data_IF_519161934480
#
_entry.id   IF_519161934480
#
_cell.length_a   1.000
_cell.length_b   1.000
_cell.length_c   1.000
_cell.angle_alpha   90.00
_cell.angle_beta   90.00
_cell.angle_gamma   90.00
#
_symmetry.space_group_name_H-M   'P 1'
#
loop_
_entity.id
_entity.type
_entity.pdbx_description
1 polymer ?
#
# COMPACT_ATOMS: atom_id res chain seq x y z
N UNK A 1 -57.92 -34.49 29.61
CA UNK A 1 -57.26 -33.13 29.24
C UNK A 1 -57.58 -33.27 27.24
N UNK A 2 -58.21 -31.74 27.46
CA UNK A 2 -58.64 -32.15 25.89
C UNK A 2 -57.08 -31.59 24.79
N UNK A 3 -57.34 -32.43 23.57
CA UNK A 3 -56.31 -31.86 22.83
C UNK A 3 -56.23 -30.55 22.38
N UNK A 4 -57.32 -29.76 22.75
CA UNK A 4 -56.72 -28.08 22.62
C UNK A 4 -55.64 -27.50 23.95
N UNK A 5 -55.35 -28.31 24.79
CA UNK A 5 -54.34 -27.98 25.82
C UNK A 5 -53.01 -28.57 25.47
N UNK A 6 -53.00 -29.56 24.74
CA UNK A 6 -51.92 -30.61 24.37
C UNK A 6 -51.29 -29.34 22.97
N UNK A 7 -52.01 -28.78 21.88
CA UNK A 7 -51.88 -28.19 20.95
C UNK A 7 -51.29 -26.68 21.37
N UNK A 8 -51.51 -26.25 22.62
CA UNK A 8 -51.13 -25.26 23.21
C UNK A 8 -49.73 -25.55 24.14
N UNK A 9 -49.41 -26.75 24.54
CA UNK A 9 -48.08 -26.73 25.04
C UNK A 9 -47.13 -26.88 23.98
N UNK A 10 -47.57 -27.45 23.10
CA UNK A 10 -46.56 -27.75 22.08
C UNK A 10 -46.42 -26.52 21.28
N UNK A 11 -47.25 -25.71 21.08
CA UNK A 11 -46.79 -24.09 20.86
C UNK A 11 -46.17 -23.32 21.72
N UNK A 12 -45.85 -23.53 22.93
CA UNK A 12 -45.42 -22.69 23.69
C UNK A 12 -43.50 -23.79 23.95
N UNK A 13 -43.59 -24.88 23.54
CA UNK A 13 -41.85 -25.39 23.62
C UNK A 13 -41.21 -24.85 22.12
N UNK A 14 -42.21 -24.31 21.13
CA UNK A 14 -41.36 -24.29 20.13
C UNK A 14 -41.21 -22.84 20.37
N UNK A 15 -41.87 -21.84 21.01
CA UNK A 15 -41.26 -20.66 21.21
C UNK A 15 -39.92 -20.11 22.60
N UNK A 16 -39.62 -21.49 23.19
CA UNK A 16 -38.49 -21.79 24.01
C UNK A 16 -37.01 -21.92 23.20
N UNK A 17 -37.39 -22.39 22.00
CA UNK A 17 -36.23 -22.74 21.45
C UNK A 17 -35.63 -21.96 20.48
N UNK A 18 -35.93 -20.32 20.81
CA UNK A 18 -35.71 -19.58 19.88
C UNK A 18 -34.91 -17.89 21.03
N UNK A 19 -33.70 -18.65 21.52
CA UNK A 19 -33.27 -17.36 22.44
C UNK A 19 -31.93 -18.17 23.07
N UNK A 20 -30.94 -18.96 22.33
CA UNK A 20 -29.73 -18.61 22.75
C UNK A 20 -28.76 -18.81 21.27
N UNK A 21 -28.91 -17.67 20.70
CA UNK A 21 -27.89 -16.76 19.74
C UNK A 21 -26.92 -16.11 20.78
N UNK A 22 -25.66 -17.15 21.24
CA UNK A 22 -24.98 -16.99 21.58
C UNK A 22 -23.90 -16.08 20.53
N UNK A 23 -24.25 -14.53 21.41
CA UNK A 23 -23.40 -13.48 20.18
C UNK A 23 -21.97 -14.01 20.49
N UNK A 24 -21.66 -15.51 19.73
CA UNK A 24 -19.87 -15.15 19.70
C UNK A 24 -19.25 -14.06 19.54
N UNK A 25 -18.53 -13.48 21.09
CA UNK A 25 -17.53 -12.32 20.54
C UNK A 25 -16.69 -13.15 19.81
N UNK A 26 -17.15 -12.23 18.63
CA UNK A 26 -16.25 -12.70 17.23
C UNK A 26 -15.42 -10.96 17.57
N UNK A 27 -14.38 -11.79 18.62
CA UNK A 27 -13.15 -10.94 18.49
C UNK A 27 -12.17 -11.64 17.14
N UNK A 28 -11.49 -10.56 16.47
CA UNK A 28 -10.27 -10.50 15.40
C UNK A 28 -8.88 -10.15 16.71
N UNK A 29 -8.24 -11.03 16.88
CA UNK A 29 -6.83 -10.66 17.14
C UNK A 29 -5.76 -10.76 16.10
N UNK A 30 -5.01 -9.68 16.22
CA UNK A 30 -4.10 -10.03 14.95
C UNK A 30 -2.48 -8.62 15.36
N UNK A 31 -1.23 -9.28 14.94
CA UNK A 31 -0.03 -8.79 14.90
C UNK A 31 -0.09 -7.59 13.80
N UNK A 32 0.27 -6.11 14.02
CA UNK A 32 0.82 -5.31 13.57
C UNK A 32 1.97 -5.52 13.19
N UNK A 33 2.15 -4.41 12.21
CA UNK A 33 3.52 -4.27 11.48
C UNK A 33 4.31 -3.52 12.75
N UNK A 34 4.30 -2.83 13.50
CA UNK A 34 5.14 -2.57 15.31
C UNK A 34 5.11 -3.63 15.76
N UNK A 35 4.64 -5.15 15.61
CA UNK A 35 4.85 -6.49 16.49
C UNK A 35 3.47 -6.31 17.44
N UNK A 36 2.59 -5.26 18.11
CA UNK A 36 1.52 -4.96 18.73
C UNK A 36 0.41 -5.93 18.36
N UNK A 37 0.26 -6.82 19.35
CA UNK A 37 -0.93 -7.23 19.67
C UNK A 37 -2.56 -6.68 19.76
N UNK A 38 -3.16 -6.68 18.43
CA UNK A 38 -4.50 -6.09 18.93
C UNK A 38 -5.86 -6.99 18.71
N UNK A 39 -6.67 -6.56 19.88
CA UNK A 39 -7.99 -7.09 19.73
C UNK A 39 -9.08 -6.25 18.86
N UNK A 40 -9.83 -6.15 18.23
CA UNK A 40 -10.68 -5.84 17.63
C UNK A 40 -11.77 -6.07 17.75
N UNK A 41 -13.25 -5.57 18.23
CA UNK A 41 -14.66 -6.63 18.06
C UNK A 41 -15.13 -6.45 16.71
N UNK A 42 -15.06 -7.59 16.05
CA UNK A 42 -16.08 -8.02 14.85
C UNK A 42 -17.82 -8.18 14.67
N UNK A 43 -17.67 -8.13 13.51
CA UNK A 43 -17.36 -7.75 12.16
C UNK A 43 -16.78 -6.36 12.05
N UNK A 44 -15.65 -5.93 11.05
CA UNK A 44 -15.66 -4.80 11.27
C UNK A 44 -15.88 -4.28 9.91
N UNK A 45 -16.98 -3.21 10.03
CA UNK A 45 -17.49 -2.49 8.95
C UNK A 45 -17.69 -0.70 8.91
N UNK A 46 -16.61 -0.46 10.17
CA UNK A 46 -16.20 1.00 9.79
C UNK A 46 -15.09 1.27 9.84
N UNK A 47 -13.54 1.55 9.33
CA UNK A 47 -12.47 1.61 8.91
C UNK A 47 -12.17 3.43 8.55
N UNK A 48 -11.35 4.06 8.78
CA UNK A 48 -10.45 4.94 8.41
C UNK A 48 -9.15 4.57 8.27
N UNK A 49 -8.81 4.85 6.68
CA UNK A 49 -7.29 4.15 6.03
C UNK A 49 -6.74 5.58 5.85
N UNK A 50 -6.15 6.10 6.52
CA UNK A 50 -4.97 7.06 6.76
C UNK A 50 -4.05 7.11 5.31
N UNK A 51 -3.29 6.28 5.04
CA UNK A 51 -2.59 6.27 3.68
C UNK A 51 -3.14 5.89 2.33
N UNK A 52 -2.88 6.07 1.28
CA UNK A 52 -3.12 5.60 0.03
C UNK A 52 -2.99 4.20 -0.65
N UNK A 53 -2.34 3.43 0.32
CA UNK A 53 -1.98 2.35 0.32
C UNK A 53 -2.85 0.84 0.75
N UNK A 54 -3.35 1.46 1.82
CA UNK A 54 -4.41 1.05 2.77
C UNK A 54 -5.72 1.43 2.02
N UNK A 55 -5.49 2.41 1.53
CA UNK A 55 -7.29 2.35 0.80
C UNK A 55 -7.26 1.58 -0.66
N UNK A 56 -6.49 1.28 -1.36
CA UNK A 56 -6.35 0.82 -2.49
C UNK A 56 -6.59 -0.41 -1.90
N UNK A 57 -5.59 -1.74 -0.77
CA UNK A 57 -5.77 -2.92 -0.92
C UNK A 57 -7.09 -3.09 -0.31
N UNK A 58 -8.03 -1.98 1.04
CA UNK A 58 -8.99 -2.43 0.95
C UNK A 58 -10.08 -2.43 -0.22
N UNK A 59 -10.07 -1.63 -1.13
CA UNK A 59 -10.98 -1.18 -2.40
C UNK A 59 -10.80 -2.82 -3.09
N UNK A 60 -9.36 -3.39 -3.42
CA UNK A 60 -8.67 -4.53 -4.19
C UNK A 60 -9.46 -5.87 -3.12
N UNK A 61 -9.81 -5.57 -1.61
CA UNK A 61 -10.37 -6.71 -1.14
C UNK A 61 -12.00 -6.60 -1.35
N UNK A 62 -12.53 -5.68 -1.85
CA UNK A 62 -14.16 -5.43 -1.97
C UNK A 62 -14.13 -4.86 -0.99
N UNK A 63 -13.88 -4.09 0.25
CA UNK A 63 -14.17 -3.59 1.23
C UNK A 63 -14.64 -2.08 1.87
N UNK A 64 -14.58 -1.54 0.31
CA UNK A 64 -14.34 -0.07 -0.42
C UNK A 64 -15.52 0.85 0.49
N UNK A 65 -17.17 0.03 0.75
CA UNK A 65 -18.04 0.30 1.47
C UNK A 65 -17.77 0.35 3.06
N UNK A 66 -16.96 -0.29 3.69
CA UNK A 66 -16.52 -0.06 4.88
C UNK A 66 -15.80 1.08 5.45
N UNK A 67 -15.01 1.75 4.64
CA UNK A 67 -14.17 3.24 4.68
C UNK A 67 -15.82 4.32 4.87
N UNK A 68 -15.51 4.85 6.54
CA UNK A 68 -15.89 5.78 6.71
C UNK A 68 -15.45 7.11 6.65
N UNK A 69 -13.90 7.11 6.60
CA UNK A 69 -12.86 8.13 6.52
C UNK A 69 -11.84 8.11 5.77
N UNK A 70 -11.25 8.59 5.03
CA UNK A 70 -9.82 8.23 4.04
C UNK A 70 -8.77 9.13 4.35
N UNK A 71 -7.32 8.85 4.42
CA UNK A 71 -6.46 10.18 4.43
C UNK A 71 -6.62 11.01 2.73
N UNK A 72 -6.24 12.56 3.17
CA UNK A 72 -6.48 14.01 2.39
C UNK A 72 -5.61 12.95 0.88
N UNK A 73 -4.48 12.85 1.02
CA UNK A 73 -4.15 11.93 -0.49
C UNK A 73 -4.53 10.61 -0.90
N UNK A 74 -5.74 9.97 -0.15
CA UNK A 74 -6.08 8.91 -0.67
C UNK A 74 -7.07 9.14 -2.13
N UNK A 75 -6.80 8.60 -3.28
CA UNK A 75 -7.23 9.46 -4.65
C UNK A 75 -7.40 8.30 -5.36
N UNK A 76 -6.80 6.78 -4.92
CA UNK A 76 -7.22 5.42 -5.91
C UNK A 76 -7.99 4.41 -5.17
N UNK A 77 -8.89 3.80 -5.37
CA UNK A 77 -9.37 4.01 -7.30
C UNK A 77 -10.43 5.50 -6.78
N UNK A 78 -11.03 5.71 -8.06
CA UNK A 78 -11.77 6.91 -8.32
C UNK A 78 -12.64 7.44 -7.23
N UNK A 79 -13.40 5.95 -7.05
CA UNK A 79 -14.19 6.12 -5.87
C UNK A 79 -14.61 6.40 -4.57
N UNK A 80 -13.14 6.44 -3.97
CA UNK A 80 -12.37 6.72 -2.45
C UNK A 80 -12.96 8.16 -2.30
N UNK A 81 -12.69 8.85 -3.79
CA UNK A 81 -13.08 10.24 -3.07
C UNK A 81 -14.55 10.75 -2.84
N UNK A 82 -15.14 9.80 -2.78
CA UNK A 82 -16.35 9.86 -2.18
C UNK A 82 -16.39 10.02 -0.55
N UNK A 83 -15.56 9.27 -0.25
CA UNK A 83 -15.58 9.15 1.35
C UNK A 83 -14.81 10.48 1.88
N UNK A 84 -15.23 10.50 3.16
CA UNK A 84 -14.95 12.12 3.94
C UNK A 84 -13.47 12.11 3.71
N UNK A 85 -12.83 12.76 3.58
CA UNK A 85 -11.36 13.21 3.81
C UNK A 85 -10.87 13.67 5.02
N UNK A 86 -10.04 12.99 5.76
CA UNK A 86 -9.59 13.76 7.44
C UNK A 86 -8.10 13.70 6.99
N UNK A 87 -7.61 14.98 7.40
CA UNK A 87 -6.00 15.43 7.87
C UNK A 87 -5.26 14.09 8.18
N UNK A 88 -4.58 14.10 7.34
CA UNK A 88 -3.48 13.06 7.12
C UNK A 88 -2.04 13.42 7.22
N UNK A 89 -0.57 12.66 7.47
CA UNK A 89 0.64 13.14 7.64
C UNK A 89 0.95 13.96 8.77
N UNK A 90 1.89 14.51 8.94
CA UNK A 90 2.49 15.23 10.19
C UNK A 90 1.33 15.35 11.11
N UNK A 91 0.42 16.35 10.92
CA UNK A 91 -1.17 16.49 12.15
C UNK A 91 -1.98 16.08 11.79
N UNK A 92 -2.77 15.56 12.58
CA UNK A 92 -3.60 14.25 12.69
C UNK A 92 -5.00 15.13 13.24
N UNK A 93 -5.94 15.23 12.80
CA UNK A 93 -7.18 15.76 13.59
C UNK A 93 -8.07 14.75 13.81
N UNK A 94 -7.66 14.76 15.79
CA UNK A 94 -8.83 13.63 16.41
C UNK A 94 -9.96 14.20 16.65
N UNK A 95 -10.41 15.35 16.82
CA UNK A 95 -12.01 15.68 16.21
C UNK A 95 -12.90 14.77 15.63
N UNK A 96 -12.10 15.34 14.30
CA UNK A 96 -12.09 14.73 12.85
C UNK A 96 -12.37 12.93 12.60
N UNK A 97 -11.10 12.35 13.62
CA UNK A 97 -11.32 10.69 13.23
C UNK A 97 -12.50 10.38 14.31
N UNK A 98 -12.78 10.93 15.64
CA UNK A 98 -13.83 10.79 16.78
C UNK A 98 -14.95 10.96 16.06
N UNK A 99 -15.40 11.82 15.46
CA UNK A 99 -16.75 12.37 14.86
C UNK A 99 -16.84 11.34 13.41
N UNK A 100 -16.12 10.47 12.78
CA UNK A 100 -16.38 9.36 12.07
C UNK A 100 -16.93 8.16 12.99
N UNK A 101 -16.45 7.87 14.04
CA UNK A 101 -17.45 7.08 14.91
C UNK A 101 -16.52 5.61 14.14
N UNK A 102 -15.13 5.54 13.68
CA UNK A 102 -14.79 4.26 13.34
C UNK A 102 -14.64 3.16 14.03
N UNK A 103 -14.20 1.50 14.00
CA UNK A 103 -14.41 0.84 14.61
C UNK A 103 -12.17 0.78 14.90
N UNK A 104 -11.69 1.31 13.42
CA UNK A 104 -10.59 1.13 13.21
C UNK A 104 -10.01 2.14 12.75
N UNK A 105 -8.54 2.58 13.24
CA UNK A 105 -7.81 3.57 12.23
C UNK A 105 -6.91 2.72 11.89
N UNK A 106 -6.38 2.91 10.33
CA UNK A 106 -5.27 2.18 9.48
C UNK A 106 -4.52 3.06 9.89
N UNK A 107 -3.18 3.08 9.72
CA UNK A 107 -1.83 4.27 9.19
C UNK A 107 -0.60 3.74 9.08
N UNK A 108 0.52 4.01 8.47
CA UNK A 108 0.87 3.72 7.67
C UNK A 108 2.35 4.00 8.90
N UNK A 109 3.45 3.24 9.14
CA UNK A 109 4.97 3.40 9.68
C UNK A 109 5.55 4.62 9.30
N UNK A 110 5.29 5.82 9.62
CA UNK A 110 6.03 7.30 9.11
C UNK A 110 6.68 7.39 10.75
N UNK A 111 7.84 8.86 10.47
CA UNK A 111 8.55 9.55 11.80
C UNK A 111 7.23 10.10 12.91
N UNK A 112 6.66 10.08 12.47
CA UNK A 112 5.41 10.75 13.85
C UNK A 112 4.17 9.42 14.00
N UNK A 113 4.38 8.42 13.64
CA UNK A 113 3.14 7.24 13.72
C UNK A 113 3.07 6.72 15.33
N UNK A 114 4.31 7.02 16.08
CA UNK A 114 3.72 6.09 17.48
C UNK A 114 3.49 7.40 18.09
N UNK A 115 3.36 8.77 18.07
CA UNK A 115 3.03 10.01 18.73
C UNK A 115 1.30 9.90 18.15
N UNK A 116 0.98 9.81 17.52
CA UNK A 116 -0.58 9.81 16.65
C UNK A 116 -0.98 8.45 17.34
N UNK A 117 -0.43 7.32 17.51
CA UNK A 117 -1.30 5.87 17.38
C UNK A 117 -1.20 6.24 19.42
N UNK A 118 -0.16 7.04 19.85
CA UNK A 118 -0.66 6.79 21.53
C UNK A 118 -1.62 7.96 21.69
N UNK A 119 -2.00 8.64 20.88
CA UNK A 119 -3.00 9.62 20.89
C UNK A 119 -4.43 9.48 20.79
N UNK A 120 -3.91 8.48 19.64
CA UNK A 120 -5.64 8.01 19.34
C UNK A 120 -6.18 6.83 20.41
N UNK A 121 -5.15 6.15 20.79
CA UNK A 121 -5.36 4.83 21.63
C UNK A 121 -5.63 5.63 23.14
N UNK A 122 -5.34 6.56 23.39
CA UNK A 122 -5.59 7.15 24.91
C UNK A 122 -7.65 7.88 24.65
N UNK A 123 -7.25 8.03 23.61
CA UNK A 123 -8.85 8.11 23.42
C UNK A 123 -9.71 6.92 22.64
N UNK A 124 -9.31 6.03 23.43
CA UNK A 124 -10.22 4.66 23.00
C UNK A 124 -10.53 4.57 21.52
N UNK A 125 -9.62 4.54 20.29
CA UNK A 125 -9.33 4.36 18.77
C UNK A 125 -8.34 3.08 19.22
N UNK A 126 -9.09 2.07 18.55
CA UNK A 126 -8.30 1.38 17.94
C UNK A 126 -7.11 1.53 16.76
N UNK A 127 -6.15 1.37 16.78
CA UNK A 127 -5.13 1.66 15.34
C UNK A 127 -4.23 0.30 15.16
N UNK A 128 -4.15 -0.06 14.31
CA UNK A 128 -3.77 -0.73 13.24
C UNK A 128 -2.29 -0.07 12.16
N UNK A 129 -0.81 -0.27 12.87
CA UNK A 129 -0.33 0.02 11.80
C UNK A 129 0.13 -0.42 10.67
N UNK A 130 0.61 -0.41 9.63
CA UNK A 130 1.16 -1.17 8.32
C UNK A 130 2.38 -0.86 8.22
N UNK A 131 3.05 -1.74 7.28
CA UNK A 131 4.05 -0.63 6.89
C UNK A 131 4.66 -2.09 5.50
N UNK A 132 5.21 -1.13 4.59
CA UNK A 132 5.74 -1.81 3.24
C UNK A 132 6.73 -1.51 2.62
N UNK A 133 7.84 -1.99 3.02
CA UNK A 133 9.22 -1.65 2.50
C UNK A 133 9.65 -2.86 1.29
N UNK A 134 9.43 -3.58 1.27
CA UNK A 134 9.59 -4.83 0.45
C UNK A 134 8.58 -5.40 -0.10
N UNK A 135 8.18 -6.32 -0.87
CA UNK A 135 7.43 -7.11 -1.89
C UNK A 135 6.34 -7.85 -0.78
N UNK A 136 7.41 -8.42 -0.26
CA UNK A 136 6.59 -9.38 1.01
C UNK A 136 5.69 -8.81 2.52
N UNK A 137 6.54 -7.69 2.75
CA UNK A 137 5.80 -6.81 3.39
C UNK A 137 4.36 -6.36 3.19
N UNK A 138 4.50 -5.75 1.56
CA UNK A 138 3.11 -5.90 1.06
C UNK A 138 1.98 -6.45 0.45
N UNK A 139 2.60 -8.38 0.87
CA UNK A 139 1.70 -9.31 1.29
C UNK A 139 1.25 -9.57 2.83
N UNK A 140 2.03 -9.23 3.64
CA UNK A 140 1.54 -9.18 4.52
C UNK A 140 0.36 -8.43 5.04
N UNK A 141 0.82 -7.13 4.37
CA UNK A 141 -0.10 -6.00 4.90
C UNK A 141 -1.68 -6.22 4.14
N UNK A 142 -1.46 -6.91 3.14
CA UNK A 142 -2.71 -7.58 2.12
C UNK A 142 -3.26 -8.29 3.27
N UNK A 143 -2.55 -9.76 3.69
CA UNK A 143 -2.90 -10.58 4.72
C UNK A 143 -4.01 -9.90 5.75
N UNK A 144 -2.80 -9.02 6.46
CA UNK A 144 -3.91 -8.14 8.01
C UNK A 144 -4.80 -7.88 7.70
N UNK A 145 -5.20 -7.18 6.65
CA UNK A 145 -5.94 -6.28 6.18
C UNK A 145 -7.43 -7.18 5.89
N UNK A 146 -6.52 -8.06 4.99
CA UNK A 146 -7.72 -9.13 4.31
C UNK A 146 -8.37 -9.92 6.34
N UNK A 147 -7.56 -10.26 7.09
CA UNK A 147 -7.91 -11.00 8.12
C UNK A 147 -8.72 -9.69 9.08
N UNK A 148 -8.31 -8.38 9.11
CA UNK A 148 -9.54 -7.54 9.99
C UNK A 148 -10.72 -7.46 9.21
N UNK A 149 -10.76 -7.17 7.98
CA UNK A 149 -11.84 -7.36 7.07
C UNK A 149 -12.84 -8.42 6.91
N UNK A 150 -12.10 -9.75 7.12
CA UNK A 150 -12.83 -11.07 7.34
C UNK A 150 -12.54 -11.51 5.65
N UNK A 151 -11.88 -11.35 4.89
CA UNK A 151 -11.37 -11.20 3.58
C UNK A 151 -9.99 -12.18 3.37
N UNK A 152 -10.17 -12.90 3.89
CA UNK A 152 -8.56 -13.53 3.80
C UNK A 152 -8.49 -14.59 2.39
N UNK A 153 -9.95 -15.31 1.94
CA UNK A 153 -10.43 -15.45 0.78
C UNK A 153 -9.53 -14.48 -0.31
N UNK A 154 -9.82 -13.33 -0.29
CA UNK A 154 -9.78 -12.41 -1.17
C UNK A 154 -8.38 -11.79 -1.38
N UNK A 155 -8.05 -11.87 0.25
CA UNK A 155 -6.57 -11.32 0.03
C UNK A 155 -5.31 -12.27 -0.59
N UNK A 156 -5.29 -13.45 -0.53
CA UNK A 156 -4.66 -14.68 -1.31
C UNK A 156 -4.97 -14.51 -2.87
N UNK A 157 -6.21 -14.19 -3.10
CA UNK A 157 -6.79 -14.20 -4.56
C UNK A 157 -5.60 -12.42 -5.06
N UNK A 158 -5.92 -11.88 -4.63
CA UNK A 158 -5.07 -10.55 -4.50
C UNK A 158 -3.56 -10.78 -4.32
N UNK A 159 -2.96 -11.42 -3.88
CA UNK A 159 -1.56 -11.98 -3.53
C UNK A 159 -1.04 -12.94 -4.96
N UNK A 160 -1.97 -13.45 -5.05
CA UNK A 160 -1.43 -14.72 -6.06
C UNK A 160 -1.68 -14.49 -7.48
N UNK A 161 -2.45 -12.79 -7.91
CA UNK A 161 -2.45 -12.39 -9.00
C UNK A 161 -0.93 -11.23 -9.38
N UNK A 162 -0.50 -10.75 -8.29
CA UNK A 162 0.48 -9.88 -7.85
C UNK A 162 1.77 -11.05 -8.15
N UNK A 163 1.73 -12.11 -7.56
CA UNK A 163 2.86 -12.99 -7.60
C UNK A 163 2.76 -13.34 -9.37
N UNK A 164 1.61 -14.11 -10.09
CA UNK A 164 1.78 -14.71 -11.45
C UNK A 164 2.39 -13.44 -12.09
N UNK A 165 1.79 -11.82 -11.94
CA UNK A 165 2.45 -10.59 -12.85
C UNK A 165 3.42 -10.74 -12.63
N UNK A 166 4.35 -11.08 -11.02
CA UNK A 166 5.80 -10.69 -11.31
C UNK A 166 6.42 -11.65 -12.17
N UNK A 167 5.73 -12.77 -11.69
CA UNK A 167 6.77 -14.44 -12.29
C UNK A 167 6.34 -14.67 -14.09
N UNK A 168 5.21 -13.51 -14.33
CA UNK A 168 5.36 -13.72 -16.04
C UNK A 168 6.08 -12.70 -16.63
N UNK A 169 6.58 -11.42 -15.67
CA UNK A 169 7.50 -10.81 -16.63
C UNK A 169 8.43 -11.07 -15.90
N UNK A 170 9.28 -11.89 -14.81
CA UNK A 170 10.65 -12.13 -14.85
C UNK A 170 10.60 -13.52 -15.50
N UNK A 171 9.85 -14.24 -16.27
CA UNK A 171 10.02 -15.03 -17.27
C UNK A 171 10.46 -14.50 -18.32
N UNK A 172 9.93 -13.57 -18.54
CA UNK A 172 10.08 -12.91 -20.14
C UNK A 172 11.20 -11.67 -20.09
N UNK A 173 12.08 -11.21 -18.58
CA UNK A 173 13.23 -10.41 -18.79
C UNK A 173 14.46 -11.40 -19.11
N UNK A 174 15.33 -10.82 -19.52
CA UNK A 174 16.64 -11.07 -19.68
C UNK A 174 17.25 -10.32 -18.28
N UNK A 175 18.14 -10.93 -18.12
CA UNK A 175 18.92 -10.78 -16.75
C UNK A 175 20.25 -10.17 -17.52
N UNK A 176 20.73 -9.00 -17.49
CA UNK A 176 21.63 -8.10 -17.81
C UNK A 176 22.56 -7.33 -16.42
N UNK A 177 23.49 -6.72 -16.89
CA UNK A 177 24.44 -5.98 -15.93
C UNK A 177 23.77 -4.57 -16.18
N UNK A 178 23.04 -4.17 -16.65
CA UNK A 178 22.42 -2.66 -16.64
C UNK A 178 21.75 -2.23 -15.64
N UNK A 179 21.76 -0.95 -15.27
CA UNK A 179 21.39 -0.50 -13.66
C UNK A 179 20.00 0.46 -14.06
N UNK A 180 19.58 0.44 -13.00
CA UNK A 180 18.33 1.78 -13.11
C UNK A 180 18.68 2.41 -11.80
N UNK A 181 18.65 3.84 -12.20
CA UNK A 181 18.41 4.74 -10.84
C UNK A 181 16.83 5.21 -10.61
N UNK A 182 16.19 4.93 -9.35
CA UNK A 182 15.22 5.56 -9.49
C UNK A 182 15.16 7.08 -8.45
N UNK A 183 15.08 7.91 -9.53
CA UNK A 183 14.55 9.10 -8.73
C UNK A 183 13.52 9.62 -7.98
N UNK A 184 13.37 9.37 -6.45
CA UNK A 184 12.34 9.50 -5.43
C UNK A 184 11.38 10.76 -5.41
N UNK A 185 12.66 11.32 -5.28
CA UNK A 185 12.36 12.68 -4.86
C UNK A 185 13.11 14.52 -6.00
N UNK A 186 12.26 15.12 -6.66
CA UNK A 186 12.57 15.92 -7.21
C UNK A 186 14.63 16.78 -6.71
N UNK A 187 15.21 17.15 -7.96
CA UNK A 187 16.40 17.69 -6.85
C UNK A 187 16.28 18.64 -6.39
N UNK A 188 15.18 19.56 -6.24
CA UNK A 188 14.84 20.64 -5.88
C UNK A 188 14.92 20.27 -4.43
N UNK A 189 14.47 19.80 -3.82
CA UNK A 189 14.16 19.10 -2.28
C UNK A 189 15.25 18.06 -2.09
N UNK A 190 16.28 17.78 -2.66
CA UNK A 190 16.97 16.83 -2.18
C UNK A 190 17.04 15.42 -3.15
N UNK A 191 17.80 14.81 -4.39
CA UNK A 191 17.54 13.50 -4.67
C UNK A 191 17.18 12.56 -3.60
N UNK A 192 16.41 11.44 -3.77
CA UNK A 192 16.52 10.37 -2.94
C UNK A 192 16.36 9.30 -3.65
N UNK A 193 16.69 8.05 -3.07
CA UNK A 193 16.77 6.39 -3.95
C UNK A 193 16.40 5.73 -3.57
N UNK A 194 15.54 4.48 -4.13
CA UNK A 194 15.52 3.05 -2.84
C UNK A 194 16.75 2.58 -3.68
N UNK A 195 16.86 2.26 -2.52
CA UNK A 195 18.26 1.01 -2.21
C UNK A 195 17.41 -0.82 -1.96
N UNK A 196 18.51 -1.91 -1.27
CA UNK A 196 17.89 -2.54 -1.41
C UNK A 196 16.90 -2.94 -0.17
N UNK A 197 16.37 -3.83 0.16
CA UNK A 197 15.45 -4.04 0.74
C UNK A 197 14.14 -2.86 0.38
N UNK A 198 13.88 -2.57 -0.75
CA UNK A 198 12.61 -1.71 -1.21
C UNK A 198 11.84 -2.74 -2.34
N UNK A 199 10.60 -2.19 -2.41
CA UNK A 199 9.78 -2.74 -3.30
C UNK A 199 10.29 -2.49 -4.89
N UNK A 200 10.72 -1.28 -5.13
CA UNK A 200 11.47 -0.92 -6.41
C UNK A 200 13.06 -1.50 -6.64
N UNK A 201 13.50 -1.77 -5.84
CA UNK A 201 14.92 -2.80 -5.82
C UNK A 201 14.42 -3.98 -6.52
N UNK A 202 13.48 -4.81 -5.76
CA UNK A 202 12.71 -6.05 -6.71
C UNK A 202 12.42 -5.79 -7.77
N UNK A 203 11.51 -4.51 -8.32
CA UNK A 203 10.80 -4.27 -9.74
C UNK A 203 12.23 -4.40 -10.13
N UNK A 204 13.11 -3.86 -10.39
CA UNK A 204 14.53 -3.91 -10.99
C UNK A 204 15.19 -5.25 -11.54
N UNK A 205 14.89 -5.92 -10.38
CA UNK A 205 15.62 -7.74 -10.85
C UNK A 205 14.28 -8.25 -11.26
N UNK A 206 12.86 -8.17 -10.82
CA UNK A 206 12.21 -8.91 -11.98
C UNK A 206 12.24 -8.25 -13.26
N UNK A 207 12.68 -7.40 -13.89
CA UNK A 207 12.83 -6.88 -14.87
C UNK A 207 13.91 -7.21 -15.58
N UNK A 208 15.06 -8.36 -14.53
CA UNK A 208 16.37 -8.27 -15.06
C UNK A 208 17.52 -7.22 -14.55
N UNK A 209 17.48 -6.12 -14.25
CA UNK A 209 18.02 -5.09 -14.36
C UNK A 209 18.48 -4.83 -13.01
N UNK A 210 20.17 -4.01 -12.95
CA UNK A 210 20.32 -4.17 -11.79
C UNK A 210 20.14 -2.79 -10.87
N UNK A 211 19.67 -2.28 -9.77
CA UNK A 211 19.50 -1.22 -8.49
C UNK A 211 21.60 -0.61 -8.97
N UNK A 212 21.29 0.85 -9.12
CA UNK A 212 22.21 1.34 -9.39
C UNK A 212 22.36 2.07 -7.88
N UNK A 213 21.66 1.79 -6.47
CA UNK A 213 22.03 2.08 -5.71
C UNK A 213 21.41 0.76 -4.41
N UNK A 214 21.73 -0.61 -4.83
CA UNK A 214 21.56 -1.56 -4.83
C UNK A 214 22.98 -1.73 -3.05
N UNK A 215 23.41 -0.98 -3.81
CA UNK A 215 24.38 -1.24 -2.21
C UNK A 215 24.33 -0.15 -0.88
N UNK A 216 23.25 0.69 -0.91
CA UNK A 216 22.38 1.43 0.09
C UNK A 216 21.05 0.69 0.77
N UNK A 217 20.94 0.86 1.87
CA UNK A 217 19.61 -0.07 2.46
C UNK A 217 18.53 1.20 2.77
N UNK A 218 17.48 0.47 1.95
CA UNK A 218 16.11 1.50 2.11
C UNK A 218 15.89 2.26 1.69
N UNK A 219 15.08 3.22 1.96
CA UNK A 219 15.15 4.78 0.88
C UNK A 219 16.18 5.56 1.69
N UNK A 220 16.99 6.42 0.68
CA UNK A 220 17.92 7.21 1.15
C UNK A 220 17.85 8.01 0.79
N UNK A 221 18.62 9.61 0.90
CA UNK A 221 19.20 10.76 -0.13
C UNK A 221 20.31 10.57 -0.47
N UNK A 222 20.35 10.85 -1.52
CA UNK A 222 21.61 10.72 -2.38
C UNK A 222 21.92 11.80 -3.21
N UNK A 223 23.50 12.12 -3.36
CA UNK A 223 23.67 12.85 -4.61
C UNK A 223 23.85 13.02 -5.59
N UNK A 224 24.04 14.08 -6.55
CA UNK A 224 24.20 14.18 -8.07
C UNK A 224 25.12 13.90 -8.31
N UNK A 225 26.72 13.61 -7.59
CA UNK A 225 27.79 13.33 -7.81
C UNK A 225 27.68 12.11 -7.62
N UNK A 226 26.99 10.80 -6.82
CA UNK A 226 26.75 9.62 -6.70
C UNK A 226 26.13 9.06 -8.29
N UNK A 227 24.89 10.22 -8.32
CA UNK A 227 24.28 9.38 -9.53
C UNK A 227 24.96 9.25 -10.59
N UNK A 228 26.08 10.27 -10.76
CA UNK A 228 27.21 10.57 -12.28
C UNK A 228 28.23 9.58 -12.12
N UNK A 229 28.32 9.48 -10.65
CA UNK A 229 29.87 8.08 -10.27
C UNK A 229 29.22 6.88 -11.01
N UNK A 230 28.17 6.33 -10.55
CA UNK A 230 27.25 5.25 -10.98
C UNK A 230 26.89 4.88 -12.55
N UNK A 231 26.77 6.06 -13.04
CA UNK A 231 26.54 6.37 -14.40
C UNK A 231 25.54 5.02 -14.99
N UNK A 232 24.01 5.46 -14.47
CA UNK A 232 23.04 4.64 -14.70
C UNK A 232 22.89 4.63 -16.26
N UNK A 233 22.24 3.18 -16.88
CA UNK A 233 21.68 2.86 -18.02
C UNK A 233 20.30 3.56 -18.25
N UNK A 234 19.60 3.36 -16.95
CA UNK A 234 18.26 3.86 -16.98
C UNK A 234 17.97 4.57 -15.70
N UNK A 235 16.65 5.54 -16.16
CA UNK A 235 16.30 6.50 -15.08
C UNK A 235 14.80 6.59 -14.99
N UNK A 236 14.71 6.36 -13.54
CA UNK A 236 12.87 5.91 -13.55
C UNK A 236 12.85 6.88 -12.50
N UNK A 237 11.86 7.99 -13.26
CA UNK A 237 11.05 8.98 -12.07
C UNK A 237 9.99 8.42 -11.40
N UNK A 238 9.61 8.99 -10.64
CA UNK A 238 8.53 8.21 -9.74
C UNK A 238 8.43 9.49 -8.78
N UNK A 239 8.94 11.07 -9.51
CA UNK A 239 8.35 12.06 -8.30
C UNK A 239 7.40 13.17 -8.09
N UNK A 240 6.13 12.35 -9.20
CA UNK A 240 5.10 13.25 -9.87
C UNK A 240 5.20 14.59 -9.94
N UNK A 241 6.01 15.05 -10.83
CA UNK A 241 6.25 16.44 -11.31
C UNK A 241 5.43 16.51 -12.83
N UNK A 242 4.72 15.22 -12.82
CA UNK A 242 4.16 15.54 -14.52
C UNK A 242 5.00 15.58 -15.65
N UNK A 243 4.71 15.72 -16.95
CA UNK A 243 4.89 15.59 -17.78
C UNK A 243 6.11 16.70 -18.40
N UNK A 244 6.69 16.98 -17.54
CA UNK A 244 7.86 18.20 -17.47
C UNK A 244 9.22 17.09 -16.53
N UNK A 245 8.97 16.13 -16.56
CA UNK A 245 10.16 15.85 -15.37
C UNK A 245 11.07 15.12 -16.25
N UNK A 246 10.87 14.74 -17.14
CA UNK A 246 11.91 14.20 -18.41
C UNK A 246 12.23 14.98 -18.72
N UNK A 247 12.16 16.35 -19.20
CA UNK A 247 12.89 17.58 -20.07
C UNK A 247 13.40 17.82 -18.64
N UNK A 248 13.39 18.46 -17.66
CA UNK A 248 14.04 18.49 -16.46
C UNK A 248 15.56 17.84 -16.35
N UNK A 249 14.97 16.48 -16.18
CA UNK A 249 16.29 15.58 -16.05
C UNK A 249 17.07 15.65 -17.10
N UNK A 250 16.28 15.56 -18.56
CA UNK A 250 17.79 15.69 -19.84
C UNK A 250 18.44 16.59 -19.99
N UNK A 251 17.68 17.86 -19.19
CA UNK A 251 18.37 19.29 -18.92
C UNK A 251 19.13 19.62 -18.16
N UNK A 252 19.53 18.64 -16.85
CA UNK A 252 20.17 19.06 -15.81
C UNK A 252 22.16 19.11 -16.30
N UNK A 253 22.30 20.02 -15.83
CA UNK A 253 23.57 20.59 -15.71
C UNK A 253 24.77 19.55 -14.87
N UNK A 254 25.57 19.01 -15.73
CA UNK A 254 26.45 17.77 -15.06
C UNK A 254 25.91 16.33 -15.20
N UNK A 255 24.61 16.23 -15.89
CA UNK A 255 24.32 14.82 -16.17
C UNK A 255 24.57 14.59 -17.84
N UNK A 256 25.08 15.31 -18.72
CA UNK A 256 25.58 15.10 -20.17
C UNK A 256 25.93 13.62 -20.72
N UNK A 257 26.74 13.27 -19.80
CA UNK A 257 27.62 11.83 -19.55
C UNK A 257 27.13 10.89 -19.19
N UNK A 258 26.05 10.99 -17.97
CA UNK A 258 24.89 9.76 -18.06
C UNK A 258 24.40 8.48 -19.34
N UNK A 259 24.79 7.67 -18.93
CA UNK A 259 24.53 6.58 -20.51
C UNK A 259 22.58 6.94 -20.20
N UNK A 260 21.96 7.07 -19.48
CA UNK A 260 20.39 7.12 -19.48
C UNK A 260 19.98 8.12 -20.42
N UNK A 261 21.27 9.36 -19.60
CA UNK A 261 20.57 10.64 -20.65
C UNK A 261 20.89 10.69 -21.69
N UNK A 262 22.48 10.15 -22.40
CA UNK A 262 22.97 10.27 -23.74
C UNK A 262 22.00 9.24 -24.77
N UNK A 263 21.31 8.50 -23.94
CA UNK A 263 19.95 7.47 -24.72
C UNK A 263 19.38 7.41 -24.84
N UNK A 264 18.50 8.68 -23.82
CA UNK A 264 17.01 9.32 -23.74
C UNK A 264 16.62 8.51 -23.22
N UNK A 265 17.07 7.27 -22.00
CA UNK A 265 16.57 6.22 -21.44
C UNK A 265 16.29 6.60 -20.27
N UNK A 266 15.15 7.98 -19.94
CA UNK A 266 14.61 8.61 -18.67
C UNK A 266 13.11 8.19 -19.23
N UNK A 267 12.27 7.71 -18.08
CA UNK A 267 10.84 7.12 -17.78
C UNK A 267 10.06 8.09 -17.16
N UNK A 268 8.91 8.72 -17.39
CA UNK A 268 8.14 9.16 -15.89
C UNK A 268 7.28 8.10 -16.23
N UNK A 269 7.40 7.56 -14.78
CA UNK A 269 6.30 6.16 -14.26
C UNK A 269 5.17 7.21 -13.47
N UNK A 270 4.47 6.12 -13.51
CA UNK A 270 2.89 6.38 -12.86
C UNK A 270 3.55 6.63 -11.32
N UNK A 271 3.64 7.70 -10.88
CA UNK A 271 4.41 7.47 -9.41
C UNK A 271 3.70 7.05 -8.02
N UNK A 272 2.41 6.97 -8.17
CA UNK A 272 1.48 6.32 -7.59
C UNK A 272 1.52 5.15 -7.62
N UNK A 273 1.41 4.18 -8.82
CA UNK A 273 1.60 2.98 -8.79
C UNK A 273 2.88 2.63 -8.92
N UNK A 274 4.05 3.13 -8.62
CA UNK A 274 5.09 2.71 -8.36
C UNK A 274 5.66 2.98 -7.06
N UNK A 275 5.17 3.71 -6.48
CA UNK A 275 5.44 4.28 -4.81
C UNK A 275 4.41 3.69 -3.86
N UNK A 276 3.80 3.03 -3.88
CA UNK A 276 2.38 3.10 -2.65
C UNK A 276 2.83 1.37 -2.55
N UNK A 277 3.19 0.73 -1.43
CA UNK A 277 2.90 -0.65 -1.20
C UNK A 277 1.64 -1.03 -1.46
N UNK A 278 1.05 -1.44 -2.60
CA UNK A 278 -0.05 -1.98 -2.70
C UNK A 278 -0.14 -2.99 -4.27
N UNK A 279 -1.48 -3.26 -4.59
CA UNK A 279 -1.90 -4.59 -4.89
C UNK A 279 -1.14 -3.49 -6.58
N UNK A 280 -1.13 -2.10 -7.18
CA UNK A 280 -0.55 -1.91 -8.15
C UNK A 280 0.47 -1.82 -8.94
N UNK A 281 1.56 -2.12 -7.77
CA UNK A 281 2.90 -2.65 -8.23
C UNK A 281 2.90 -3.77 -8.79
N UNK A 282 1.95 -4.46 -9.09
CA UNK A 282 2.17 -5.43 -10.40
C UNK A 282 1.69 -4.71 -11.50
N UNK A 283 1.03 -3.75 -11.88
CA UNK A 283 0.68 -3.09 -12.91
C UNK A 283 2.29 -2.28 -13.19
N UNK A 284 2.91 -1.70 -11.78
CA UNK A 284 3.99 -0.92 -12.26
C UNK A 284 5.41 -1.55 -12.73
N UNK A 285 5.53 -3.15 -12.44
CA UNK A 285 6.18 -3.73 -12.98
C UNK A 285 6.21 -3.88 -14.05
N UNK A 286 4.87 -4.54 -14.77
CA UNK A 286 4.50 -4.39 -16.55
C UNK A 286 5.00 -3.24 -16.86
N UNK A 287 4.25 -2.09 -16.90
CA UNK A 287 4.84 -1.07 -17.24
C UNK A 287 6.16 -0.68 -17.41
N UNK A 288 6.68 -0.71 -16.25
CA UNK A 288 8.72 -0.76 -16.19
C UNK A 288 9.41 -1.61 -16.95
N UNK A 289 8.64 -3.15 -17.57
CA UNK A 289 8.82 -3.83 -18.55
C UNK A 289 9.35 -3.20 -19.35
N UNK A 290 8.00 -2.63 -20.12
CA UNK A 290 7.23 -2.39 -21.75
C UNK A 290 8.57 -1.68 -21.76
N UNK A 291 8.95 -0.21 -21.01
CA UNK A 291 9.39 1.01 -21.45
C UNK A 291 11.11 0.15 -21.65
N UNK A 292 11.58 -0.50 -20.44
CA UNK A 292 12.80 -1.44 -20.62
C UNK A 292 13.35 -1.82 -21.95
N UNK A 293 12.72 -2.38 -22.54
CA UNK A 293 11.92 -3.17 -23.72
C UNK A 293 11.61 -2.52 -25.38
N UNK A 294 11.28 -1.31 -25.35
CA UNK A 294 10.54 -0.48 -26.08
C UNK A 294 9.18 -0.86 -26.41
N UNK A 295 8.05 -1.50 -26.00
CA UNK A 295 7.06 -1.57 -26.22
C UNK A 295 6.38 -0.49 -25.50
N UNK A 296 5.70 0.08 -27.01
CA UNK A 296 4.97 1.10 -26.57
C UNK A 296 3.51 0.80 -26.96
N UNK A 297 2.54 1.22 -25.56
CA UNK A 297 1.29 1.08 -26.13
C UNK A 297 0.68 1.55 -26.99
#
# INVERSE_FOLDING_TARGET
MSKKLVSLFLALLMICSMANVTAENNTITVTDMFGREITIEGPVTRVIAMEPSDCEILYALGCGDALVGRGKYCDYPAAVLEVPAVQAGQELNLEEILALNSQVVIMADMAQTKEQVTLLEQNGVKVIVTDGNNIEEVYENIRLLGKIMGKEAEAEAVITDMQKTFADVAAKSEKTEKTIYFEVMPLEWGLWSAGANTFMHELAEICGMKNAFADIEGWQQVSQEQVIERNPDYIVLVTGMGETAVDEVMGRAGWENITAIKNGAVYNADSYAMTRPAPRLAEAVVNLYNFLNGVTE
#
